data_IF_600494408466
#
_entry.id   IF_600494408466
#
_cell.length_a   1.000
_cell.length_b   1.000
_cell.length_c   1.000
_cell.angle_alpha   90.00
_cell.angle_beta   90.00
_cell.angle_gamma   90.00
#
_symmetry.space_group_name_H-M   'P 1'
#
loop_
_entity.id
_entity.type
_entity.pdbx_description
1 polymer ?
#
# COMPACT_ATOMS: atom_id res chain seq x y z
N UNK A 1 -15.58 18.30 18.05
CA UNK A 1 -15.74 17.35 16.97
C UNK A 1 -14.37 17.29 16.29
N UNK A 2 -13.19 16.94 16.43
CA UNK A 2 -11.98 17.11 15.60
C UNK A 2 -12.21 16.49 14.08
N UNK A 3 -12.15 17.27 13.38
CA UNK A 3 -12.27 17.04 11.66
C UNK A 3 -10.94 16.14 11.41
N UNK A 4 -11.63 14.72 11.06
CA UNK A 4 -10.57 13.65 10.83
C UNK A 4 -10.39 14.03 9.70
N UNK A 5 -8.86 14.72 9.63
CA UNK A 5 -8.17 15.14 8.13
C UNK A 5 -8.54 13.69 6.60
N UNK A 6 -8.47 14.47 5.87
CA UNK A 6 -8.41 14.14 4.44
C UNK A 6 -8.02 13.03 4.00
N UNK A 7 -8.14 11.32 4.35
CA UNK A 7 -7.03 10.21 3.97
C UNK A 7 -6.14 10.09 2.91
N UNK A 8 -5.06 10.25 3.21
CA UNK A 8 -4.00 9.93 1.99
C UNK A 8 -4.35 9.03 1.71
N UNK A 9 -5.22 8.49 0.26
CA UNK A 9 -5.42 7.43 -0.48
C UNK A 9 -4.76 7.58 -1.80
N UNK A 10 -5.30 6.68 -2.53
CA UNK A 10 -4.70 6.26 -4.12
C UNK A 10 -5.71 5.42 -4.41
N UNK A 11 -6.34 5.19 -6.20
CA UNK A 11 -6.96 4.11 -6.53
C UNK A 11 -5.89 3.97 -7.46
N UNK A 12 -5.79 2.50 -7.84
CA UNK A 12 -5.21 2.02 -9.47
C UNK A 12 -6.52 1.17 -10.31
N UNK A 13 -6.05 1.24 -11.61
CA UNK A 13 -7.18 -0.07 -12.04
C UNK A 13 -6.04 -0.92 -12.86
N UNK A 14 -5.89 -2.12 -12.37
CA UNK A 14 -5.03 -3.13 -13.94
C UNK A 14 -5.86 -4.03 -13.98
N UNK A 15 -5.63 -4.88 -14.85
CA UNK A 15 -6.33 -5.92 -15.78
C UNK A 15 -5.25 -7.15 -14.96
N UNK A 16 -5.72 -8.22 -14.63
CA UNK A 16 -5.53 -9.34 -14.36
C UNK A 16 -4.61 -10.52 -15.15
N UNK A 17 -3.29 -10.96 -15.62
CA UNK A 17 -2.81 -11.35 -16.20
C UNK A 17 -3.12 -13.05 -16.23
N UNK A 18 -2.99 -13.75 -17.36
CA UNK A 18 -2.59 -15.03 -17.26
C UNK A 18 -1.86 -15.74 -16.27
N UNK A 19 -0.58 -15.15 -15.55
CA UNK A 19 0.24 -15.10 -15.23
C UNK A 19 0.13 -15.45 -13.42
N UNK A 20 -0.77 -14.59 -13.80
CA UNK A 20 -1.31 -13.87 -11.98
C UNK A 20 -2.19 -15.79 -11.60
N UNK A 21 -2.42 -16.19 -12.46
CA UNK A 21 -3.54 -17.29 -11.98
C UNK A 21 -2.67 -18.73 -11.78
N UNK A 22 -2.93 -19.50 -10.68
CA UNK A 22 -3.03 -20.83 -10.69
C UNK A 22 -3.92 -21.69 -11.09
N UNK A 23 -3.49 -23.09 -11.49
CA UNK A 23 -4.91 -23.99 -11.77
C UNK A 23 -5.95 -23.94 -11.88
N UNK A 24 -7.07 -23.45 -10.66
CA UNK A 24 -7.93 -23.06 -10.49
C UNK A 24 -8.80 -21.86 -11.15
N UNK A 25 -7.71 -21.49 -11.94
CA UNK A 25 -8.37 -20.28 -12.94
C UNK A 25 -8.40 -18.99 -12.39
N UNK A 26 -8.11 -18.95 -10.74
CA UNK A 26 -8.32 -17.63 -10.38
C UNK A 26 -6.90 -16.99 -9.99
N UNK A 27 -6.77 -15.93 -9.50
CA UNK A 27 -5.30 -15.55 -8.95
C UNK A 27 -4.89 -15.82 -8.09
N UNK A 28 -3.67 -16.57 -8.00
CA UNK A 28 -2.98 -17.34 -6.63
C UNK A 28 -2.91 -16.62 -5.95
N UNK A 29 -2.49 -17.00 -4.68
CA UNK A 29 -2.86 -16.13 -3.38
C UNK A 29 -1.52 -15.54 -2.73
N UNK A 30 0.00 -15.68 -3.40
CA UNK A 30 1.44 -14.78 -3.49
C UNK A 30 1.42 -13.40 -3.74
N UNK A 31 0.06 -13.90 -5.40
CA UNK A 31 0.65 -12.70 -6.68
C UNK A 31 -0.35 -11.58 -6.01
N UNK A 32 -1.47 -11.80 -4.99
CA UNK A 32 -1.47 -10.36 -4.88
C UNK A 32 -0.70 -9.29 -3.98
N UNK A 33 0.54 -9.39 -3.42
CA UNK A 33 1.23 -8.70 -3.24
C UNK A 33 1.60 -7.63 -4.17
N UNK A 34 2.05 -8.10 -5.09
CA UNK A 34 2.22 -6.87 -6.38
C UNK A 34 0.94 -5.94 -6.84
N UNK A 35 -0.24 -6.62 -6.49
CA UNK A 35 -1.06 -5.67 -6.56
C UNK A 35 -1.10 -4.75 -5.57
N UNK A 36 -0.64 -5.15 -4.31
CA UNK A 36 -0.49 -3.99 -3.23
C UNK A 36 0.58 -3.41 -3.44
N UNK A 37 1.65 -3.62 -3.94
CA UNK A 37 3.05 -2.89 -3.98
C UNK A 37 2.52 -1.98 -5.48
N UNK A 38 1.93 -2.03 -6.08
CA UNK A 38 1.93 -1.16 -6.90
C UNK A 38 0.78 -0.10 -6.72
N UNK A 39 -0.09 -0.51 -6.04
CA UNK A 39 -1.25 1.10 -5.35
C UNK A 39 -0.23 1.17 -4.32
N UNK A 40 0.86 1.10 -3.27
CA UNK A 40 1.44 1.54 -2.51
C UNK A 40 2.63 2.25 -2.94
N UNK A 41 3.31 2.12 -3.98
CA UNK A 41 4.03 2.96 -5.01
C UNK A 41 3.45 4.19 -5.33
N UNK A 42 2.29 3.97 -6.47
CA UNK A 42 1.75 5.15 -6.60
C UNK A 42 1.45 6.26 -5.47
N UNK A 43 1.02 5.71 -4.18
CA UNK A 43 0.31 5.96 -2.83
C UNK A 43 1.82 6.63 -1.91
N UNK A 44 2.85 6.32 -2.14
CA UNK A 44 4.05 7.11 -1.76
C UNK A 44 4.66 8.04 -2.72
N UNK A 45 4.58 8.06 -4.08
CA UNK A 45 4.65 9.31 -4.65
C UNK A 45 3.70 10.46 -4.72
N UNK A 46 2.63 10.36 -3.91
CA UNK A 46 1.80 11.68 -3.72
C UNK A 46 2.50 12.77 -3.07
N UNK A 47 3.29 11.77 -2.05
CA UNK A 47 4.20 12.36 -0.76
C UNK A 47 5.89 12.70 -1.20
N UNK A 48 6.16 12.87 -2.42
CA UNK A 48 7.46 12.63 -2.64
C UNK A 48 8.61 11.54 -1.91
N UNK A 49 7.77 10.19 -1.58
CA UNK A 49 8.55 9.46 -0.78
C UNK A 49 8.58 8.11 -1.83
N UNK A 50 9.19 7.69 -2.99
CA UNK A 50 9.14 6.88 -3.92
C UNK A 50 10.87 5.85 -2.91
N UNK A 51 10.57 4.35 -3.62
CA UNK A 51 11.71 3.53 -2.99
C UNK A 51 12.84 4.70 -3.04
N UNK A 52 13.50 5.14 -4.38
CA UNK A 52 14.35 6.01 -4.72
C UNK A 52 14.77 6.71 -3.56
N UNK A 53 13.60 7.76 -2.91
CA UNK A 53 13.58 8.66 -2.23
C UNK A 53 13.47 8.16 -0.31
N UNK A 54 13.02 6.64 -0.45
CA UNK A 54 13.28 5.93 0.76
C UNK A 54 15.09 5.63 1.04
N UNK A 55 15.74 5.05 0.28
CA UNK A 55 17.00 4.69 -0.05
C UNK A 55 17.79 6.06 0.40
N UNK A 56 17.42 6.81 -0.42
CA UNK A 56 18.75 8.18 -0.33
C UNK A 56 17.98 8.82 0.75
N UNK A 57 17.20 8.81 1.50
CA UNK A 57 16.96 8.94 2.97
C UNK A 57 17.75 8.09 4.22
N UNK A 58 18.43 7.04 3.90
CA UNK A 58 19.26 6.18 4.65
C UNK A 58 18.30 5.43 5.00
N UNK A 59 16.90 4.72 4.84
CA UNK A 59 15.96 4.02 5.66
C UNK A 59 15.81 2.79 4.46
N UNK A 60 15.46 2.05 4.84
CA UNK A 60 14.36 0.68 3.90
C UNK A 60 13.94 0.44 5.17
N UNK A 61 12.61 -0.12 4.10
CA UNK A 61 11.22 -0.28 4.62
C UNK A 61 10.74 -1.36 4.68
N UNK A 62 11.26 -2.80 5.16
CA UNK A 62 10.82 -4.20 5.26
C UNK A 62 9.42 -4.27 5.79
N UNK A 63 8.81 -5.04 4.73
CA UNK A 63 7.32 -5.02 5.32
C UNK A 63 7.66 -6.33 6.81
N UNK A 64 6.70 -6.09 7.70
CA UNK A 64 6.89 -7.05 9.07
C UNK A 64 5.90 -7.50 9.38
N UNK A 65 4.33 -6.83 8.63
CA UNK A 65 3.21 -7.57 9.21
C UNK A 65 2.33 -7.62 7.80
N UNK A 66 1.02 -8.53 7.51
CA UNK A 66 0.75 -8.64 6.38
C UNK A 66 -0.69 -9.53 7.08
N UNK A 67 -1.96 -9.24 6.48
CA UNK A 67 -3.01 -9.60 6.55
C UNK A 67 -3.76 -9.21 5.50
N UNK A 68 -4.47 -10.95 4.55
CA UNK A 68 -5.31 -10.55 3.53
C UNK A 68 -6.34 -11.61 3.77
N UNK A 69 -7.53 -11.15 3.27
CA UNK A 69 -8.84 -11.66 3.32
C UNK A 69 -9.63 -11.31 2.38
N UNK A 70 -9.44 -12.99 1.19
CA UNK A 70 -9.58 -13.45 -0.02
C UNK A 70 -11.65 -13.19 -0.03
N UNK A 71 -12.01 -12.39 0.04
CA UNK A 71 -13.35 -12.43 -0.01
C UNK A 71 -14.43 -12.65 -1.26
N UNK A 72 -13.64 -12.56 -2.05
CA UNK A 72 -14.30 -13.41 -3.88
C UNK A 72 -13.03 -13.43 -4.81
N UNK A 73 -13.19 -14.63 -5.20
CA UNK A 73 -12.04 -15.17 -6.44
C UNK A 73 -11.89 -13.85 -7.10
N UNK A 74 -10.52 -13.82 -7.99
CA UNK A 74 -10.37 -13.09 -8.82
C UNK A 74 -9.79 -13.74 -10.25
N UNK A 75 -10.86 -13.63 -11.43
CA UNK A 75 -10.33 -14.49 -12.10
C UNK A 75 -8.87 -13.60 -13.30
N UNK A 76 -8.20 -14.61 -13.88
CA UNK A 76 -7.78 -13.98 -15.06
C UNK A 76 -8.20 -12.72 -16.01
N UNK A 77 -7.57 -12.01 -16.90
CA UNK A 77 -8.17 -11.44 -17.56
C UNK A 77 -9.17 -10.24 -17.04
N UNK A 78 -8.97 -10.18 -16.04
CA UNK A 78 -10.32 -9.47 -15.04
C UNK A 78 -9.54 -8.27 -14.23
N UNK A 79 -10.70 -7.15 -14.86
CA UNK A 79 -9.97 -5.64 -14.48
C UNK A 79 -10.57 -5.30 -13.17
N UNK A 80 -9.47 -5.29 -12.21
CA UNK A 80 -9.78 -4.78 -11.37
C UNK A 80 -9.25 -3.75 -10.62
N UNK A 81 -10.49 -3.01 -9.69
CA UNK A 81 -9.58 -1.37 -8.97
C UNK A 81 -9.24 -1.77 -7.47
N UNK A 82 -8.07 -1.58 -7.61
CA UNK A 82 -7.44 -1.04 -5.95
C UNK A 82 -7.33 -0.28 -5.37
N UNK A 83 -8.14 0.39 -4.12
CA UNK A 83 -7.62 1.12 -3.27
C UNK A 83 -6.62 0.57 -2.38
N UNK A 84 -5.78 2.16 -2.30
CA UNK A 84 -4.87 2.11 -0.61
C UNK A 84 -4.74 3.03 -0.07
N UNK A 85 -4.57 3.23 1.00
CA UNK A 85 -4.90 4.10 2.10
C UNK A 85 -3.79 4.07 3.02
N UNK A 86 -3.03 5.45 3.87
CA UNK A 86 -1.93 5.25 4.39
C UNK A 86 -3.39 5.54 5.72
N UNK A 87 -2.81 4.76 6.68
CA UNK A 87 -3.73 4.79 7.86
C UNK A 87 -2.39 4.72 8.87
N UNK A 88 -1.56 4.62 9.31
CA UNK A 88 -0.63 4.74 10.32
C UNK A 88 0.65 5.34 9.39
N UNK A 89 1.29 6.03 10.23
CA UNK A 89 3.09 6.63 10.05
C UNK A 89 3.80 7.11 10.85
N UNK A 90 3.22 7.33 12.42
CA UNK A 90 3.80 8.16 13.32
C UNK A 90 5.32 6.53 13.80
N UNK A 91 4.80 5.45 13.64
CA UNK A 91 5.59 4.48 14.31
C UNK A 91 6.05 3.43 13.50
N UNK A 92 5.17 3.47 12.60
CA UNK A 92 5.08 2.16 11.29
C UNK A 92 4.13 2.93 10.27
N UNK A 93 4.71 2.32 9.11
CA UNK A 93 3.74 2.81 8.16
C UNK A 93 2.57 1.38 7.33
N UNK A 94 1.84 1.87 7.60
CA UNK A 94 0.50 1.14 7.65
C UNK A 94 -0.31 1.44 6.74
N UNK A 95 -0.45 0.56 5.43
CA UNK A 95 -1.46 0.61 4.30
C UNK A 95 -2.39 -0.37 4.20
N UNK A 96 -3.73 0.14 4.39
CA UNK A 96 -4.94 -0.72 4.22
C UNK A 96 -5.33 -0.86 2.54
N UNK A 97 -5.75 -2.10 2.02
CA UNK A 97 -6.10 -2.13 0.58
C UNK A 97 -7.00 -2.82 0.58
N UNK A 98 -7.81 -2.51 -0.26
CA UNK A 98 -9.44 -2.74 -0.80
C UNK A 98 -9.33 -2.94 -2.50
N UNK A 99 -9.63 -4.65 -2.85
CA UNK A 99 -9.65 -4.86 -4.37
C UNK A 99 -11.32 -4.90 -4.56
N UNK A 100 -11.75 -4.10 -5.44
CA UNK A 100 -12.60 -4.26 -6.51
C UNK A 100 -12.84 -4.74 -7.81
N UNK A 101 -13.95 -5.08 -8.04
CA UNK A 101 -14.33 -5.61 -9.18
C UNK A 101 -14.54 -4.30 -10.03
N UNK A 102 -14.20 -4.00 -11.23
CA UNK A 102 -14.05 -2.33 -11.58
C UNK A 102 -14.91 -2.37 -12.15
N UNK A 103 -16.00 -2.76 -12.71
CA UNK A 103 -17.21 -2.93 -13.27
C UNK A 103 -18.63 -2.87 -12.50
N UNK A 104 -18.31 -3.91 -11.52
CA UNK A 104 -19.39 -4.29 -9.98
C UNK A 104 -19.59 -3.21 -9.21
N UNK A 105 -18.49 -2.61 -8.74
CA UNK A 105 -18.26 -2.24 -7.53
C UNK A 105 -18.16 -3.06 -6.60
N UNK A 106 -18.17 -4.71 -6.61
CA UNK A 106 -17.83 -5.77 -5.94
C UNK A 106 -16.66 -5.54 -4.87
N UNK A 107 -17.00 -5.72 -3.84
CA UNK A 107 -15.44 -6.14 -3.01
C UNK A 107 -14.88 -7.43 -3.27
N UNK A 108 -13.63 -7.86 -3.55
CA UNK A 108 -13.17 -8.82 -3.17
C UNK A 108 -11.99 -9.12 -2.78
N UNK A 109 -11.29 -8.35 -2.20
CA UNK A 109 -10.31 -8.72 -1.06
C UNK A 109 -10.28 -7.54 -0.06
N UNK A 110 -10.04 -7.69 0.82
CA UNK A 110 -9.65 -6.67 1.90
C UNK A 110 -8.10 -6.90 2.39
N UNK A 111 -7.27 -6.19 2.48
CA UNK A 111 -5.45 -6.06 3.10
C UNK A 111 -5.28 -5.26 3.71
N UNK A 112 -4.13 -5.58 4.53
CA UNK A 112 -3.07 -4.30 5.04
C UNK A 112 -1.58 -4.79 4.78
N UNK A 113 -0.93 -3.81 4.57
CA UNK A 113 0.83 -4.44 5.01
C UNK A 113 1.25 -3.38 6.31
N UNK A 114 1.97 -3.76 6.94
CA UNK A 114 2.92 -2.98 7.72
C UNK A 114 4.32 -3.16 7.23
N UNK A 115 4.97 -2.00 7.34
CA UNK A 115 6.45 -1.46 7.53
C UNK A 115 7.26 -0.73 8.10
N UNK A 116 8.09 -1.16 8.99
CA UNK A 116 9.17 -0.59 10.13
C UNK A 116 10.36 0.20 9.01
N UNK A 117 11.04 1.50 9.80
CA UNK A 117 12.10 2.06 8.75
C UNK A 117 13.11 1.09 9.41
N UNK A 118 14.11 0.96 8.88
CA UNK A 118 15.47 0.42 9.29
C UNK A 118 16.47 1.33 8.84
N UNK A 119 17.10 1.48 9.56
CA UNK A 119 18.70 2.20 9.60
C UNK A 119 19.36 1.61 7.81
N UNK A 120 20.14 2.03 7.10
CA UNK A 120 21.10 1.21 6.54
C UNK A 120 22.14 1.28 6.85
N UNK A 121 22.48 1.75 7.20
CA UNK A 121 24.05 1.97 8.20
C UNK A 121 24.17 0.91 8.66
N UNK A 122 23.27 0.82 9.99
CA UNK A 122 23.64 0.27 11.10
C UNK A 122 22.79 -1.09 11.28
N UNK A 123 21.94 -1.29 9.95
CA UNK A 123 20.84 -2.60 10.24
C UNK A 123 19.64 -2.59 11.17
N UNK A 124 19.47 -1.38 12.07
CA UNK A 124 19.13 -0.82 12.94
C UNK A 124 17.38 -0.56 12.88
N UNK A 125 16.23 -1.31 13.47
CA UNK A 125 14.91 -0.75 13.50
C UNK A 125 14.76 0.77 14.06
N UNK A 126 13.90 1.42 13.81
CA UNK A 126 13.55 2.65 14.18
C UNK A 126 12.46 2.58 15.14
N UNK A 127 12.53 2.90 16.04
CA UNK A 127 10.93 2.75 17.03
C UNK A 127 9.96 3.16 16.40
N UNK A 128 10.15 4.81 15.93
CA UNK A 128 9.55 6.20 15.36
C UNK A 128 10.12 5.99 13.96
N UNK A 129 8.94 6.37 13.16
CA UNK A 129 8.88 6.91 11.97
C UNK A 129 10.43 7.40 11.06
N UNK A 130 10.98 7.54 10.56
CA UNK A 130 11.99 9.10 10.42
C UNK A 130 11.00 10.05 10.21
N UNK A 131 11.78 11.39 10.53
CA UNK A 131 11.09 12.69 10.12
C UNK A 131 10.92 13.03 9.16
N UNK A 132 12.12 12.60 7.60
CA UNK A 132 11.74 13.11 6.38
C UNK A 132 10.73 12.06 5.80
N UNK A 133 10.05 11.42 6.63
CA UNK A 133 9.15 10.62 6.43
C UNK A 133 7.70 11.57 6.64
N UNK A 134 7.33 11.35 8.07
CA UNK A 134 6.19 11.91 8.98
C UNK A 134 6.24 13.38 8.22
N UNK A 135 7.18 14.42 7.86
CA UNK A 135 7.62 15.84 8.00
C UNK A 135 6.47 15.28 6.42
N UNK A 136 6.64 14.48 5.23
CA UNK A 136 5.73 14.44 4.04
C UNK A 136 4.75 14.63 3.89
N UNK A 137 4.22 13.31 5.39
CA UNK A 137 2.77 12.87 5.51
C UNK A 137 1.97 14.60 5.64
N UNK A 138 2.29 15.05 7.10
CA UNK A 138 2.04 16.17 7.76
C UNK A 138 2.09 17.40 6.72
N UNK A 139 2.96 17.42 5.59
CA UNK A 139 3.02 18.35 4.43
C UNK A 139 1.94 17.93 3.69
N UNK A 140 1.70 16.80 3.31
CA UNK A 140 0.33 16.58 2.52
C UNK A 140 -0.97 17.02 3.29
N UNK A 141 -1.02 17.14 4.18
CA UNK A 141 -2.25 17.01 5.02
C UNK A 141 -2.52 18.48 5.24
N UNK A 142 -1.25 18.90 5.54
CA UNK A 142 -1.50 21.03 5.82
C UNK A 142 -1.94 21.06 4.51
N UNK A 143 -1.13 20.63 3.29
CA UNK A 143 -1.61 21.68 1.73
C UNK A 143 -2.83 21.14 1.39
N UNK A 144 -3.46 20.22 1.75
CA UNK A 144 -4.97 19.72 1.35
C UNK A 144 -6.09 19.72 2.61
N UNK A 145 -5.96 20.36 3.18
CA UNK A 145 -6.79 20.63 4.47
C UNK A 145 -7.96 21.58 3.83
#
# INVERSE_FOLDING_TARGET
>A
MTEQPRPLRTEVTMVTSFQDADPMGVVYHGNYFRFFEEARRILMEKIDYSYHAMMASGYMWPIIDTRVKYVKPIPYNHAIRISATLTEWENRLRVDYVIYDAKTEQRMTKAHTMQVAVGIEDQEMCFVSPKVFTDKVEAWHAGNA
#
